data_IF_808596728808
#
_entry.id   IF_808596728808
#
_cell.length_a   1.000
_cell.length_b   1.000
_cell.length_c   1.000
_cell.angle_alpha   90.00
_cell.angle_beta   90.00
_cell.angle_gamma   90.00
#
_symmetry.space_group_name_H-M   'P 1'
#
loop_
_entity.id
_entity.type
_entity.pdbx_description
1 polymer ?
#
# COMPACT_ATOMS: atom_id res chain seq x y z
N UNK A 1 12.08 -5.02 8.56
CA UNK A 1 10.69 -5.88 8.87
C UNK A 1 9.86 -5.67 7.85
N UNK A 2 9.42 -6.87 7.12
CA UNK A 2 8.77 -6.91 5.73
C UNK A 2 7.53 -7.26 6.00
N UNK A 3 6.21 -6.70 5.24
CA UNK A 3 4.77 -6.72 5.05
C UNK A 3 4.53 -6.22 3.91
N UNK A 4 3.39 -6.93 3.26
CA UNK A 4 2.85 -7.10 1.99
C UNK A 4 1.28 -7.49 2.17
N UNK A 5 0.60 -6.23 1.56
CA UNK A 5 -0.89 -6.00 1.64
C UNK A 5 -1.33 -6.28 0.01
N UNK A 6 -2.47 -7.31 -0.29
CA UNK A 6 -2.96 -7.15 -1.61
C UNK A 6 -4.42 -6.70 -1.33
N UNK A 7 -5.18 -6.45 -2.58
CA UNK A 7 -6.50 -6.42 -2.83
C UNK A 7 -6.89 -7.03 -4.02
N UNK A 8 -7.60 -8.06 -4.50
CA UNK A 8 -8.17 -7.89 -5.22
C UNK A 8 -9.72 -7.84 -5.22
N UNK A 9 -10.75 -7.08 -6.54
CA UNK A 9 -11.77 -6.91 -6.60
C UNK A 9 -12.02 -5.87 -7.32
N UNK A 10 -13.34 -5.70 -7.38
CA UNK A 10 -14.16 -4.33 -7.98
C UNK A 10 -13.82 -2.65 -7.26
N UNK A 11 -13.19 -2.80 -6.28
CA UNK A 11 -13.49 -1.71 -5.55
C UNK A 11 -11.90 -0.80 -5.57
N UNK A 12 -11.85 0.55 -5.52
CA UNK A 12 -10.58 0.82 -5.71
C UNK A 12 -9.80 0.42 -4.29
N UNK A 13 -8.36 0.00 -5.17
CA UNK A 13 -7.73 -1.02 -4.22
C UNK A 13 -6.83 0.28 -3.28
N UNK A 14 -7.02 1.48 -3.81
CA UNK A 14 -5.54 2.48 -2.93
C UNK A 14 -6.02 2.68 -1.69
N UNK A 15 -7.59 2.77 -0.89
CA UNK A 15 -7.93 3.06 -0.20
C UNK A 15 -7.69 1.46 1.01
N UNK A 16 -8.24 0.63 0.51
CA UNK A 16 -7.81 -0.34 1.29
C UNK A 16 -6.35 -1.41 1.31
N UNK A 17 -5.74 -0.83 0.47
CA UNK A 17 -3.96 -1.23 0.29
C UNK A 17 -3.53 -0.15 1.59
N UNK A 18 -3.96 0.82 1.53
CA UNK A 18 -3.17 2.01 2.29
C UNK A 18 -4.02 1.43 4.08
N UNK A 19 -4.54 1.15 4.17
CA UNK A 19 -5.46 0.91 5.54
C UNK A 19 -5.19 -0.06 6.24
N UNK A 20 -4.42 -1.47 4.96
CA UNK A 20 -3.71 -2.11 5.78
C UNK A 20 -2.55 -2.60 5.99
N UNK A 21 -1.53 -1.36 5.07
CA UNK A 21 -0.41 -1.19 5.87
C UNK A 21 -0.19 -0.38 7.00
N UNK A 22 -1.20 0.58 6.98
CA UNK A 22 -1.53 1.20 8.43
C UNK A 22 -1.71 0.34 10.00
N UNK A 23 -2.55 -0.76 9.41
CA UNK A 23 -2.30 -1.91 10.56
C UNK A 23 -0.96 -2.56 10.66
N UNK A 24 0.25 -2.27 9.42
CA UNK A 24 1.48 -3.05 9.76
C UNK A 24 2.24 -1.95 10.37
N UNK A 25 2.10 -1.07 10.34
CA UNK A 25 2.52 -0.05 10.94
C UNK A 25 3.25 -0.38 12.62
N UNK A 26 2.68 -0.63 13.11
CA UNK A 26 3.33 -1.35 14.36
C UNK A 26 4.42 -2.05 14.64
N UNK A 27 4.67 -2.12 13.39
CA UNK A 27 5.91 -3.14 13.56
C UNK A 27 7.25 -2.26 13.09
N UNK A 28 7.14 -1.27 12.84
CA UNK A 28 8.39 -0.21 12.40
C UNK A 28 8.77 -0.55 11.30
N UNK A 29 7.84 -0.35 10.41
CA UNK A 29 8.13 -0.04 8.78
C UNK A 29 8.82 1.03 8.43
N UNK A 30 10.15 1.27 8.01
CA UNK A 30 10.68 2.29 7.20
C UNK A 30 10.12 2.86 6.03
N UNK A 31 9.85 2.26 5.20
CA UNK A 31 9.02 2.18 4.29
C UNK A 31 8.39 1.86 3.41
N UNK A 32 6.53 2.11 2.89
CA UNK A 32 5.90 1.51 2.30
C UNK A 32 5.96 2.11 0.85
N UNK A 33 5.71 1.15 -0.09
CA UNK A 33 5.08 1.37 -1.40
C UNK A 33 3.77 0.72 -1.97
N UNK A 34 3.05 1.24 -2.96
CA UNK A 34 1.97 0.91 -3.09
C UNK A 34 1.95 0.85 -4.99
N UNK A 35 1.51 -0.35 -5.55
CA UNK A 35 1.24 -0.48 -6.76
C UNK A 35 -0.17 -1.05 -6.90
N UNK A 36 -0.77 -0.35 -8.01
CA UNK A 36 -2.29 -0.59 -8.69
C UNK A 36 -2.42 -0.94 -9.65
N UNK A 37 -3.07 -1.69 -10.29
CA UNK A 37 -3.40 -2.03 -11.43
C UNK A 37 -4.70 -2.17 -11.94
N UNK A 38 -5.40 -1.59 -12.64
CA UNK A 38 -6.83 -1.16 -13.19
C UNK A 38 -7.09 -2.01 -14.13
N UNK A 39 -6.50 -2.71 -14.65
CA UNK A 39 -6.37 -3.40 -15.86
C UNK A 39 -6.10 -3.18 -17.09
N UNK A 40 -5.76 -1.34 -17.24
CA UNK A 40 -5.20 -1.01 -18.50
C UNK A 40 -4.03 -0.23 -18.37
N UNK A 41 -4.24 0.32 -16.89
CA UNK A 41 -2.61 1.21 -16.54
C UNK A 41 -1.93 0.86 -14.99
N UNK A 42 -1.02 0.33 -15.47
CA UNK A 42 0.12 0.33 -13.86
C UNK A 42 0.64 1.55 -13.19
N UNK A 43 -0.06 1.58 -11.83
CA UNK A 43 0.10 3.13 -11.07
C UNK A 43 0.99 2.64 -10.02
N UNK A 44 2.21 3.03 -9.84
CA UNK A 44 3.14 3.38 -8.89
C UNK A 44 2.99 4.78 -8.27
N UNK A 45 3.08 4.29 -6.67
CA UNK A 45 3.29 5.54 -6.44
C UNK A 45 4.66 5.07 -5.46
N UNK A 46 5.61 5.78 -5.42
CA UNK A 46 6.98 5.90 -5.22
C UNK A 46 6.73 5.62 -3.84
N UNK A 47 7.89 4.84 -2.99
CA UNK A 47 7.69 5.07 -1.62
C UNK A 47 8.17 6.36 -1.17
N UNK A 48 6.88 6.65 -0.15
CA UNK A 48 7.44 8.01 0.43
C UNK A 48 7.72 7.68 1.51
N UNK A 49 8.97 7.41 1.92
CA UNK A 49 9.61 6.91 3.35
C UNK A 49 8.90 8.80 4.35
N UNK A 50 8.48 8.25 5.43
CA UNK A 50 7.38 8.52 6.62
C UNK A 50 5.96 8.09 5.80
N UNK A 51 5.20 7.13 6.61
CA UNK A 51 3.97 6.92 6.79
C UNK A 51 4.54 8.20 8.35
N UNK A 52 3.66 9.00 7.96
CA UNK A 52 3.47 9.65 9.73
C UNK A 52 1.90 9.66 9.47
N UNK A 53 1.43 8.66 10.10
CA UNK A 53 -0.56 8.94 10.41
C UNK A 53 -0.51 9.42 11.95
#
# INVERSE_FOLDING_TARGET
MCGIVGYIGHRDAYPIVLNGLKRLEYRGYDSAGIAIYDGTDLKFQKPKVKLLI
#
